data_IF_681923124056
#
_entry.id   IF_681923124056
#
_cell.length_a   1.000
_cell.length_b   1.000
_cell.length_c   1.000
_cell.angle_alpha   90.00
_cell.angle_beta   90.00
_cell.angle_gamma   90.00
#
_symmetry.space_group_name_H-M   'P 1'
#
loop_
_entity.id
_entity.type
_entity.pdbx_description
1 polymer ?
#
# COMPACT_ATOMS: atom_id res chain seq x y z
N UNK A 1 33.45 -2.20 -5.07
CA UNK A 1 33.06 -1.38 -4.74
C UNK A 1 32.69 -1.01 -3.40
N UNK A 2 32.52 0.39 -3.04
CA UNK A 2 32.38 0.67 -1.46
C UNK A 2 31.40 1.46 -1.13
N UNK A 3 30.35 1.40 0.15
CA UNK A 3 29.02 2.65 0.03
C UNK A 3 29.01 2.66 1.53
N UNK A 4 28.19 3.18 2.27
CA UNK A 4 27.67 3.19 3.88
C UNK A 4 26.58 2.15 3.74
N UNK A 5 25.45 2.56 2.19
CA UNK A 5 24.68 1.62 2.87
C UNK A 5 24.43 1.03 1.29
N UNK A 6 23.79 -0.16 0.90
CA UNK A 6 23.74 -1.08 -0.38
C UNK A 6 22.20 -1.45 -0.13
N UNK A 7 21.54 -0.62 -1.26
CA UNK A 7 19.68 -1.12 -1.48
C UNK A 7 20.01 -2.35 -2.63
N UNK A 8 18.93 -3.51 -2.41
CA UNK A 8 18.67 -4.27 -3.33
C UNK A 8 17.15 -4.21 -3.44
N UNK A 9 16.55 -3.87 -4.64
CA UNK A 9 15.62 -3.40 -5.18
C UNK A 9 15.12 -1.96 -5.12
N UNK A 10 14.89 -1.20 -6.20
CA UNK A 10 14.66 0.09 -7.12
C UNK A 10 12.92 -0.07 -6.93
N UNK A 11 12.01 -0.64 -6.00
CA UNK A 11 11.10 -0.22 -5.67
C UNK A 11 10.58 1.42 -5.15
N UNK A 12 9.43 1.82 -4.91
CA UNK A 12 9.32 3.00 -4.09
C UNK A 12 9.52 2.93 -2.70
N UNK A 13 9.65 2.07 -2.09
CA UNK A 13 10.41 1.84 -0.82
C UNK A 13 12.02 1.81 -0.45
N UNK A 14 12.79 1.34 -2.07
CA UNK A 14 14.11 0.96 -2.01
C UNK A 14 14.44 2.73 -2.58
N UNK A 15 13.78 3.20 -3.31
CA UNK A 15 14.09 4.41 -3.91
C UNK A 15 14.13 5.62 -3.17
N UNK A 16 12.81 5.54 -2.15
CA UNK A 16 12.28 6.53 -1.20
C UNK A 16 13.21 6.60 -0.01
N UNK A 17 13.67 5.35 0.29
CA UNK A 17 15.18 4.93 1.37
C UNK A 17 16.64 5.15 0.77
N UNK A 18 16.86 5.32 -0.38
CA UNK A 18 17.87 5.87 -1.23
C UNK A 18 17.80 7.07 -1.10
N UNK A 19 16.80 7.94 -1.35
CA UNK A 19 16.79 9.08 -1.81
C UNK A 19 16.89 9.80 -0.39
N UNK A 20 16.23 9.24 0.66
CA UNK A 20 16.29 10.18 1.92
C UNK A 20 17.77 9.83 2.52
N UNK A 21 18.09 8.85 2.55
CA UNK A 21 19.51 8.74 3.06
C UNK A 21 21.04 9.34 2.67
N UNK A 22 20.63 9.46 0.84
CA UNK A 22 21.23 11.00 0.05
C UNK A 22 21.31 12.14 0.47
N UNK A 23 20.16 12.30 0.49
CA UNK A 23 20.23 13.83 1.26
C UNK A 23 20.25 14.30 2.53
N UNK A 24 20.71 13.41 3.29
CA UNK A 24 21.05 13.52 4.51
C UNK A 24 22.91 12.80 4.63
N UNK A 25 23.52 13.10 3.13
CA UNK A 25 24.87 12.79 2.91
C UNK A 25 25.46 11.29 3.20
N UNK A 26 24.64 10.38 3.37
CA UNK A 26 25.07 8.90 3.10
C UNK A 26 25.14 8.18 2.26
N UNK A 27 26.16 7.69 1.60
CA UNK A 27 26.72 7.08 0.62
C UNK A 27 25.65 6.05 0.37
N UNK A 28 25.12 6.21 -0.65
CA UNK A 28 24.02 4.76 -0.88
C UNK A 28 24.19 4.50 -2.06
N UNK A 29 24.61 3.34 -2.33
CA UNK A 29 24.13 2.17 -3.75
C UNK A 29 22.97 1.51 -3.72
N UNK A 30 22.25 1.65 -4.82
CA UNK A 30 21.03 0.86 -5.24
C UNK A 30 21.22 0.30 -6.19
N UNK A 31 20.29 -1.09 -6.25
CA UNK A 31 20.89 -1.88 -7.28
C UNK A 31 19.28 -2.54 -7.59
N UNK A 32 18.77 -1.97 -8.98
CA UNK A 32 17.37 -2.88 -9.60
C UNK A 32 17.93 -3.32 -10.86
N UNK A 33 17.33 -4.55 -11.17
CA UNK A 33 17.29 -5.67 -11.98
C UNK A 33 16.43 -5.05 -13.34
N UNK A 34 15.32 -4.22 -13.20
CA UNK A 34 14.72 -3.95 -14.50
C UNK A 34 15.27 -2.40 -15.21
N UNK A 35 14.66 -2.47 -16.30
CA UNK A 35 15.57 -1.41 -17.05
C UNK A 35 14.47 -0.71 -17.94
N UNK A 36 13.49 -1.35 -17.81
CA UNK A 36 12.20 -1.02 -17.96
C UNK A 36 11.01 -0.62 -17.36
N UNK A 37 10.32 0.12 -17.39
CA UNK A 37 9.05 0.06 -16.78
C UNK A 37 8.16 -1.29 -16.67
N UNK A 38 7.70 -1.47 -15.46
CA UNK A 38 6.79 -2.81 -15.34
C UNK A 38 5.33 -2.61 -15.94
N UNK A 39 5.14 -3.28 -16.66
CA UNK A 39 3.49 -3.15 -16.97
C UNK A 39 2.76 -3.70 -16.40
N UNK A 40 3.21 -4.42 -15.10
CA UNK A 40 2.48 -5.05 -14.34
C UNK A 40 2.11 -4.16 -13.05
N UNK A 41 0.60 -3.62 -12.81
CA UNK A 41 -0.12 -2.92 -12.00
C UNK A 41 0.43 -3.33 -10.77
N UNK A 42 1.14 -2.47 -9.95
CA UNK A 42 0.97 -2.52 -8.70
C UNK A 42 0.32 -1.06 -7.91
N UNK A 43 0.53 -1.41 -6.31
CA UNK A 43 -0.26 -0.09 -5.94
C UNK A 43 -0.13 1.39 -6.69
N UNK A 44 -1.33 2.49 -6.17
CA UNK A 44 -1.23 3.32 -6.61
C UNK A 44 -1.67 4.55 -6.02
N UNK A 45 -2.38 3.92 -4.78
CA UNK A 45 -2.93 5.00 -3.61
C UNK A 45 -1.77 5.06 -2.71
N UNK A 46 -1.47 6.86 -2.96
CA UNK A 46 -0.75 7.17 -1.43
C UNK A 46 -1.47 7.76 -0.54
N UNK A 47 -1.47 7.07 0.44
CA UNK A 47 -2.31 7.53 1.35
C UNK A 47 -1.69 8.64 2.64
N UNK A 48 -2.12 9.51 3.52
CA UNK A 48 -2.59 11.01 3.91
C UNK A 48 -0.62 10.58 4.84
N UNK A 49 -0.16 9.25 5.36
CA UNK A 49 1.20 9.63 6.02
C UNK A 49 2.39 9.41 4.67
N UNK A 50 2.35 8.52 3.90
CA UNK A 50 2.85 8.67 2.48
C UNK A 50 2.81 9.90 2.05
N UNK A 51 1.87 10.79 1.73
CA UNK A 51 2.00 12.49 1.25
C UNK A 51 2.93 12.95 2.31
N UNK A 52 2.54 13.33 3.25
CA UNK A 52 3.50 13.71 4.41
C UNK A 52 5.15 13.33 4.42
N UNK A 53 5.61 12.20 4.12
CA UNK A 53 6.61 11.60 3.67
C UNK A 53 7.28 12.16 2.39
N UNK A 54 6.53 11.83 1.35
CA UNK A 54 6.69 12.46 0.15
C UNK A 54 7.11 14.10 0.45
N UNK A 55 6.32 15.12 0.97
CA UNK A 55 6.51 16.27 1.36
C UNK A 55 7.66 16.56 1.68
N UNK A 56 8.23 15.41 2.44
CA UNK A 56 9.67 16.13 4.05
C UNK A 56 10.26 15.35 2.70
N UNK A 57 10.38 14.59 1.94
CA UNK A 57 11.75 14.05 0.85
C UNK A 57 11.62 15.35 -0.31
N UNK A 58 10.54 16.71 -0.45
CA UNK A 58 10.74 17.95 -1.34
C UNK A 58 10.28 17.38 -2.75
N UNK A 59 9.46 16.10 -2.61
CA UNK A 59 8.45 15.87 -4.19
C UNK A 59 7.28 15.96 -4.25
N UNK A 60 6.56 16.50 -3.26
CA UNK A 60 5.06 16.29 -3.17
C UNK A 60 4.89 17.02 -4.56
N UNK A 61 4.92 18.35 -4.57
CA UNK A 61 4.24 19.03 -5.84
C UNK A 61 4.35 17.87 -7.34
N UNK A 62 5.19 18.02 -7.61
CA UNK A 62 5.66 16.94 -8.24
C UNK A 62 4.52 15.68 -8.85
N UNK A 63 4.34 14.95 -7.66
CA UNK A 63 3.51 13.82 -7.56
C UNK A 63 1.85 14.22 -7.51
N UNK A 64 1.46 15.63 -6.77
CA UNK A 64 -0.01 16.18 -6.94
C UNK A 64 0.15 16.41 -8.24
N UNK A 65 1.15 17.29 -8.99
CA UNK A 65 0.99 17.65 -10.46
C UNK A 65 0.51 16.40 -11.25
N UNK A 66 1.08 15.15 -11.19
CA UNK A 66 0.80 13.86 -12.24
C UNK A 66 -0.36 13.29 -10.95
N UNK A 67 -0.69 13.48 -10.44
CA UNK A 67 -2.11 13.02 -9.24
C UNK A 67 -3.12 13.46 -9.30
N UNK A 68 -4.29 12.22 -8.95
CA UNK A 68 -5.76 12.32 -8.67
C UNK A 68 -6.18 12.36 -7.33
N UNK A 69 -6.88 13.45 -6.77
CA UNK A 69 -6.92 13.39 -5.14
C UNK A 69 -8.23 12.81 -4.96
N UNK A 70 -7.98 11.74 -4.40
CA UNK A 70 -8.96 10.86 -3.05
C UNK A 70 -9.37 11.59 -1.99
N UNK A 71 -10.50 12.77 -2.15
CA UNK A 71 -10.97 12.94 -0.63
C UNK A 71 -11.61 12.25 0.17
N UNK A 72 -12.16 11.28 -0.72
CA UNK A 72 -13.54 10.57 0.14
C UNK A 72 -13.24 8.78 -0.67
N UNK A 73 -14.27 8.12 0.15
CA UNK A 73 -14.44 7.09 -0.65
C UNK A 73 -15.48 6.14 -0.44
N UNK A 74 -16.63 6.23 -1.52
CA UNK A 74 -17.68 5.76 -1.76
C UNK A 74 -18.48 4.50 -2.06
N UNK A 75 -19.12 4.24 -0.92
CA UNK A 75 -19.23 2.64 -0.74
C UNK A 75 -20.73 2.22 -0.84
N UNK A 76 -21.32 1.36 -2.20
CA UNK A 76 -22.16 1.25 -2.70
C UNK A 76 -22.84 -0.38 -2.44
N UNK A 77 -23.97 -0.69 -2.73
CA UNK A 77 -24.76 -2.03 -2.79
C UNK A 77 -25.72 -1.87 -4.00
N UNK A 78 -25.31 -2.98 -4.03
CA UNK A 78 -26.37 -3.39 -5.53
C UNK A 78 -27.48 -4.77 -4.77
N UNK A 79 -28.45 -3.99 -4.95
CA UNK A 79 -29.16 -5.47 -4.39
C UNK A 79 -29.94 -6.04 -6.05
N UNK A 80 -29.79 -7.38 -5.90
CA UNK A 80 -30.94 -7.99 -6.96
C UNK A 80 -31.92 -8.59 -6.56
N UNK A 81 -32.78 -8.25 -6.86
CA UNK A 81 -34.52 -9.28 -6.46
C UNK A 81 -34.81 -10.16 -7.71
N UNK A 82 -35.07 -11.19 -7.76
CA UNK A 82 -35.73 -11.68 -9.03
C UNK A 82 -37.10 -10.89 -9.35
N UNK A 83 -37.32 -10.50 -10.57
CA UNK A 83 -37.86 -9.88 -11.15
C UNK A 83 -38.82 -8.54 -10.79
N UNK A 84 -37.35 -8.15 -10.34
CA UNK A 84 -37.26 -6.40 -9.98
C UNK A 84 -36.29 -5.42 -10.28
N UNK A 85 -35.97 -4.99 -11.17
CA UNK A 85 -34.78 -3.47 -11.17
C UNK A 85 -33.56 -3.72 -9.91
N UNK A 86 -32.61 -3.33 -10.49
CA UNK A 86 -31.45 -3.74 -9.10
C UNK A 86 -31.42 -2.27 -8.32
N UNK A 87 -31.65 -2.54 -7.23
CA UNK A 87 -32.10 -1.26 -6.23
C UNK A 87 -30.19 -1.07 -5.47
N UNK A 88 -29.85 0.28 -5.64
CA UNK A 88 -28.46 0.90 -5.90
C UNK A 88 -28.80 1.08 -3.88
N UNK A 89 -28.16 1.10 -2.75
CA UNK A 89 -28.09 1.46 -1.67
C UNK A 89 -26.73 1.90 -1.27
N UNK A 90 -26.65 3.20 -0.79
CA UNK A 90 -25.66 4.06 -0.65
C UNK A 90 -25.51 3.49 0.90
N UNK A 91 -24.38 3.11 1.15
CA UNK A 91 -23.96 2.80 2.64
C UNK A 91 -23.53 3.67 2.96
N UNK A 92 -21.91 4.25 2.97
CA UNK A 92 -21.38 5.16 3.54
C UNK A 92 -20.18 5.92 2.28
N UNK A 93 -20.04 6.83 2.95
CA UNK A 93 -18.71 8.04 2.50
C UNK A 93 -17.75 8.16 3.61
N UNK A 94 -16.58 7.36 3.41
CA UNK A 94 -15.28 7.53 3.78
C UNK A 94 -14.60 8.83 3.70
N UNK A 95 -14.89 9.76 4.75
CA UNK A 95 -13.83 11.00 4.26
C UNK A 95 -13.07 11.29 5.18
N UNK A 96 -11.50 11.30 4.46
CA UNK A 96 -10.43 12.15 4.92
C UNK A 96 -10.18 12.98 5.98
N UNK A 97 -10.82 13.96 5.45
CA UNK A 97 -11.32 15.47 5.94
C UNK A 97 -11.68 14.88 8.03
N UNK A 98 -11.80 13.88 7.80
CA UNK A 98 -12.48 13.44 9.51
C UNK A 98 -11.18 13.21 10.27
N UNK A 99 -10.19 13.01 9.96
CA UNK A 99 -8.65 13.23 10.68
C UNK A 99 -8.18 14.27 10.72
N UNK A 100 -8.24 14.07 12.09
CA UNK A 100 -7.37 15.78 12.07
C UNK A 100 -5.83 16.05 12.03
N UNK A 101 -5.60 16.32 10.75
CA UNK A 101 -4.45 16.44 9.74
C UNK A 101 -4.47 17.32 8.75
N UNK A 102 -3.98 18.13 8.44
CA UNK A 102 -3.77 19.35 7.13
C UNK A 102 -3.45 17.94 5.82
N UNK A 103 -2.99 16.74 6.00
CA UNK A 103 -3.11 16.08 4.96
C UNK A 103 -4.60 15.03 5.17
N UNK A 104 -5.65 15.42 4.40
CA UNK A 104 -6.83 15.35 4.21
C UNK A 104 -7.75 14.25 3.62
N UNK A 105 -6.48 14.52 2.41
CA UNK A 105 -6.82 13.53 1.18
C UNK A 105 -5.58 12.41 0.96
N UNK A 106 -5.80 11.35 0.24
CA UNK A 106 -5.20 10.31 -0.51
C UNK A 106 -4.92 10.76 -2.21
N UNK A 107 -3.66 10.29 -2.54
CA UNK A 107 -3.34 10.69 -4.42
C UNK A 107 -3.10 9.30 -5.07
N UNK A 108 -4.16 9.02 -5.88
CA UNK A 108 -3.98 8.26 -7.29
C UNK A 108 -3.02 8.83 -7.81
N UNK A 109 -1.77 8.01 -8.23
CA UNK A 109 -0.66 7.97 -8.59
C UNK A 109 -0.26 6.69 -9.50
N UNK A 110 0.22 7.20 -10.78
CA UNK A 110 0.87 5.78 -11.79
C UNK A 110 2.14 5.73 -10.91
N UNK A 111 2.35 4.25 -10.14
CA UNK A 111 3.31 3.52 -9.62
C UNK A 111 4.77 3.93 -10.60
N UNK A 112 4.76 3.83 -11.87
CA UNK A 112 6.02 4.08 -12.70
C UNK A 112 6.20 5.59 -12.50
N UNK A 113 5.78 6.92 -11.95
CA UNK A 113 5.50 7.81 -11.93
C UNK A 113 6.03 8.18 -10.25
N UNK A 114 5.82 7.76 -9.34
CA UNK A 114 6.08 8.02 -8.54
C UNK A 114 7.59 7.23 -8.12
N UNK A 115 7.73 6.21 -8.47
CA UNK A 115 8.92 5.79 -9.15
C UNK A 115 9.92 6.78 -9.33
N UNK A 116 9.67 6.90 -11.16
CA UNK A 116 10.89 8.13 -11.54
C UNK A 116 10.74 9.58 -10.63
N UNK A 117 10.01 9.60 -10.30
CA UNK A 117 9.91 11.51 -9.67
C UNK A 117 10.97 10.75 -8.23
N UNK A 118 10.56 10.32 -7.24
CA UNK A 118 11.52 9.80 -5.90
C UNK A 118 13.19 9.25 -6.62
N UNK A 119 13.44 9.02 -8.23
CA UNK A 119 14.52 8.79 -8.31
C UNK A 119 15.08 9.19 -8.61
N UNK A 120 14.78 10.60 -9.28
CA UNK A 120 15.34 11.57 -9.84
C UNK A 120 15.62 12.58 -9.18
N UNK A 121 14.52 12.86 -8.09
CA UNK A 121 15.16 13.58 -6.68
C UNK A 121 16.49 13.10 -6.15
N UNK A 122 16.35 11.35 -5.70
CA UNK A 122 17.85 10.89 -5.57
C UNK A 122 19.13 11.39 -6.63
N UNK A 123 18.65 11.52 -7.69
CA UNK A 123 19.71 11.43 -8.41
C UNK A 123 19.95 12.89 -8.38
N UNK A 124 19.73 14.14 -7.72
CA UNK A 124 20.17 15.68 -7.34
C UNK A 124 21.20 15.28 -6.28
N UNK A 125 21.45 14.58 -5.83
CA UNK A 125 22.68 14.31 -4.60
C UNK A 125 23.80 13.13 -5.05
N UNK A 126 24.24 13.72 -6.27
CA UNK A 126 25.38 12.94 -7.26
C UNK A 126 26.19 11.74 -6.37
N UNK A 127 27.04 13.02 -5.33
CA UNK A 127 28.26 12.38 -4.36
C UNK A 127 27.43 11.14 -3.70
N UNK A 128 26.16 11.51 -3.31
CA UNK A 128 26.06 10.52 -2.12
C UNK A 128 24.50 9.14 -2.93
N UNK A 129 23.96 9.01 -3.74
CA UNK A 129 22.95 8.33 -4.86
C UNK A 129 23.73 7.90 -5.50
N UNK A 130 24.02 6.48 -5.82
CA UNK A 130 24.65 5.70 -7.15
C UNK A 130 23.27 4.66 -7.46
N UNK A 131 23.32 4.91 -8.67
CA UNK A 131 21.77 4.15 -9.15
C UNK A 131 22.16 3.27 -10.21
N UNK A 132 22.16 1.20 -9.74
CA UNK A 132 22.86 0.85 -10.61
C UNK A 132 21.40 0.51 -11.36
N UNK A 133 20.89 0.95 -12.32
CA UNK A 133 20.01 0.01 -13.58
C UNK A 133 20.09 -1.12 -14.39
N UNK A 134 19.23 -1.65 -14.20
CA UNK A 134 19.49 -3.28 -14.91
C UNK A 134 20.75 -4.01 -14.45
N UNK A 135 20.77 -3.70 -12.68
CA UNK A 135 21.52 -4.86 -11.72
C UNK A 135 20.87 -5.63 -11.14
N UNK A 136 21.00 -6.87 -11.15
CA UNK A 136 20.87 -7.89 -10.51
C UNK A 136 21.45 -8.32 -9.34
N UNK A 137 20.94 -7.87 -8.05
CA UNK A 137 21.16 -9.01 -6.91
C UNK A 137 21.10 -9.94 -6.52
N UNK A 138 22.04 -11.46 -6.20
CA UNK A 138 22.38 -12.33 -6.58
C UNK A 138 22.44 -13.16 -5.01
N UNK A 139 22.82 -12.24 -3.97
CA UNK A 139 22.79 -12.72 -2.50
C UNK A 139 24.21 -11.97 -1.86
N UNK A 140 24.64 -12.69 -0.85
CA UNK A 140 25.72 -12.61 -0.48
C UNK A 140 26.92 -13.81 -0.72
N UNK A 141 28.27 -13.57 -0.99
CA UNK A 141 29.24 -14.11 -1.50
C UNK A 141 30.41 -13.35 -0.10
N UNK A 142 30.93 -14.20 0.77
CA UNK A 142 31.95 -13.22 1.60
C UNK A 142 31.88 -12.37 2.34
N UNK A 143 30.62 -12.39 2.70
CA UNK A 143 29.79 -11.18 3.57
C UNK A 143 29.73 -9.98 2.49
N UNK A 144 29.95 -9.82 1.05
CA UNK A 144 29.61 -8.53 0.84
C UNK A 144 27.93 -8.65 -0.98
N UNK A 145 27.44 -7.73 -1.01
CA UNK A 145 26.71 -8.20 -1.83
C UNK A 145 27.05 -8.41 -3.04
N UNK A 146 26.80 -9.36 -3.86
CA UNK A 146 26.93 -9.88 -5.40
C UNK A 146 26.12 -9.54 -6.08
N UNK A 147 26.40 -8.87 -7.09
CA UNK A 147 25.39 -8.28 -8.29
C UNK A 147 26.14 -8.58 -9.46
N UNK A 148 25.13 -8.41 -10.67
CA UNK A 148 25.64 -8.64 -11.98
C UNK A 148 24.28 -7.89 -12.74
N UNK A 149 25.59 -7.06 -13.32
CA UNK A 149 24.80 -5.57 -14.08
C UNK A 149 25.46 -6.24 -15.77
N UNK A 150 24.74 -6.80 -16.74
CA UNK A 150 24.77 -6.69 -17.68
C UNK A 150 25.84 -8.70 -17.74
N UNK A 151 26.93 -8.80 -18.73
CA UNK A 151 27.91 -9.70 -18.29
C UNK A 151 28.60 -9.38 -17.10
N UNK A 152 28.96 -8.55 -16.52
CA UNK A 152 29.93 -8.44 -15.68
C UNK A 152 29.41 -8.75 -13.94
N UNK A 153 30.17 -9.46 -13.30
CA UNK A 153 29.47 -9.77 -11.78
C UNK A 153 30.60 -8.87 -10.72
N UNK A 154 30.03 -8.51 -9.78
CA UNK A 154 31.35 -7.56 -8.87
C UNK A 154 30.45 -7.56 -7.92
N UNK A 155 31.48 -7.55 -6.78
CA UNK A 155 31.23 -7.04 -5.03
C UNK A 155 30.92 -5.98 -4.71
N UNK A 156 29.93 -5.62 -3.83
CA UNK A 156 29.93 -4.34 -2.99
C UNK A 156 29.53 -4.64 -1.73
N UNK A 157 30.74 -3.93 -0.95
CA UNK A 157 30.62 -3.71 0.47
C UNK A 157 30.28 -2.64 1.18
N UNK A 158 29.35 -2.91 1.89
CA UNK A 158 28.26 -2.15 2.53
C UNK A 158 28.85 -1.93 4.35
N UNK A 159 28.05 -1.51 5.16
CA UNK A 159 28.48 -0.76 6.38
C UNK A 159 26.92 -1.92 6.55
N UNK A 160 25.85 -1.29 6.13
CA UNK A 160 24.51 -2.15 6.13
C UNK A 160 24.24 -2.20 5.07
N UNK A 161 22.85 -3.81 4.65
CA UNK A 161 22.67 -4.21 3.70
C UNK A 161 21.27 -3.93 3.64
N UNK A 162 20.41 -3.28 2.76
CA UNK A 162 18.77 -3.25 3.18
C UNK A 162 18.43 -4.35 1.83
N UNK A 163 17.28 -5.28 1.77
CA UNK A 163 16.45 -5.98 1.06
C UNK A 163 15.01 -4.73 1.22
N UNK A 164 15.20 -4.49 -0.27
CA UNK A 164 13.78 -3.89 -1.44
C UNK A 164 13.44 -4.87 -2.44
N UNK A 165 13.88 -5.98 -2.42
CA UNK A 165 13.50 -6.79 -3.47
C UNK A 165 12.39 -7.29 -3.53
N UNK A 166 11.17 -7.14 -2.69
CA UNK A 166 10.02 -7.47 -2.66
C UNK A 166 9.93 -8.79 -2.18
N UNK A 167 8.51 -9.77 -2.58
CA UNK A 167 8.21 -11.37 -2.08
C UNK A 167 9.26 -11.95 -2.48
N UNK A 168 10.42 -12.22 -2.97
CA UNK A 168 10.94 -13.13 -3.33
C UNK A 168 12.30 -12.98 -2.93
N UNK A 169 12.65 -12.21 -1.64
CA UNK A 169 13.96 -11.24 -1.40
C UNK A 169 14.92 -12.27 -0.65
N UNK A 170 15.79 -12.59 -1.52
CA UNK A 170 17.25 -12.67 -1.47
C UNK A 170 18.02 -12.51 0.26
N UNK A 171 17.69 -11.34 0.48
CA UNK A 171 18.04 -10.78 1.95
C UNK A 171 17.15 -11.40 2.81
N UNK A 172 16.41 -11.43 2.83
CA UNK A 172 15.17 -12.49 3.71
C UNK A 172 15.60 -13.43 4.01
N UNK A 173 16.26 -14.18 2.75
CA UNK A 173 16.63 -15.89 3.00
C UNK A 173 17.93 -15.78 3.57
N UNK A 174 18.78 -14.67 3.64
CA UNK A 174 20.21 -14.82 3.84
C UNK A 174 20.08 -14.73 5.50
N UNK A 175 19.02 -13.65 5.60
CA UNK A 175 18.37 -13.66 7.16
C UNK A 175 17.88 -14.66 7.87
N UNK A 176 17.19 -15.86 7.27
CA UNK A 176 17.00 -16.65 7.60
C UNK A 176 15.17 -16.42 8.80
N UNK A 177 14.72 -15.47 8.08
CA UNK A 177 13.31 -14.85 8.23
C UNK A 177 12.59 -15.49 8.17
N UNK A 178 11.73 -16.25 9.08
CA UNK A 178 10.37 -16.92 9.09
C UNK A 178 9.42 -16.61 8.52
N UNK A 179 8.51 -16.95 7.39
CA UNK A 179 7.42 -16.17 6.64
C UNK A 179 6.07 -16.78 7.07
N UNK A 180 5.22 -16.26 7.87
CA UNK A 180 4.18 -16.47 8.34
C UNK A 180 2.75 -16.38 7.08
N UNK A 181 2.57 -17.39 5.94
CA UNK A 181 2.04 -16.93 4.67
C UNK A 181 0.68 -17.25 5.38
N UNK A 182 -0.61 -16.64 4.46
CA UNK A 182 -1.92 -17.02 4.30
C UNK A 182 -2.51 -16.90 3.09
N UNK A 183 -2.90 -17.38 2.53
CA UNK A 183 -3.69 -17.24 0.95
C UNK A 183 -5.07 -17.35 0.94
N UNK A 184 -5.60 -16.58 0.28
CA UNK A 184 -6.93 -16.41 0.05
C UNK A 184 -7.72 -16.97 -1.21
N UNK A 185 -9.24 -17.27 -0.82
CA UNK A 185 -9.73 -18.15 -1.71
C UNK A 185 -10.44 -17.36 -2.68
N UNK A 186 -10.05 -15.80 -2.87
CA UNK A 186 -10.12 -15.03 -3.86
C UNK A 186 -9.57 -14.53 -4.57
N UNK A 187 -9.32 -13.97 -6.02
CA UNK A 187 -8.45 -13.29 -6.66
C UNK A 187 -9.15 -12.17 -7.39
N UNK A 188 -8.75 -10.93 -7.72
CA UNK A 188 -8.69 -9.97 -8.63
C UNK A 188 -8.35 -9.59 -10.09
N UNK A 189 -9.49 -9.11 -10.76
CA UNK A 189 -8.95 -9.05 -11.92
C UNK A 189 -8.66 -6.92 -11.58
N UNK A 190 -7.86 -6.42 -12.40
CA UNK A 190 -7.44 -5.05 -12.25
C UNK A 190 -7.38 -4.74 -14.22
N UNK A 191 -8.16 -3.72 -14.43
CA UNK A 191 -8.00 -2.92 -15.47
C UNK A 191 -8.03 -1.63 -15.54
N UNK A 192 -7.10 -0.67 -16.17
CA UNK A 192 -7.50 0.41 -17.20
C UNK A 192 -8.40 0.85 -18.13
N UNK A 193 -8.82 1.87 -17.90
CA UNK A 193 -10.08 2.33 -18.97
C UNK A 193 -10.18 3.70 -19.05
N UNK A 194 -11.01 4.24 -19.87
CA UNK A 194 -11.15 5.72 -19.55
C UNK A 194 -12.50 6.02 -18.94
N UNK A 195 -12.94 6.75 -17.87
CA UNK A 195 -13.41 7.00 -16.71
C UNK A 195 -14.50 7.98 -17.51
N UNK A 196 -16.27 7.13 -17.09
CA UNK A 196 -16.97 9.12 -16.82
C UNK A 196 -16.66 9.89 -16.42
N UNK A 197 -16.74 11.18 -16.95
CA UNK A 197 -16.54 12.87 -16.30
C UNK A 197 -17.62 12.40 -14.73
N UNK A 198 -18.41 11.79 -14.41
CA UNK A 198 -19.00 11.86 -13.57
C UNK A 198 -18.16 11.27 -12.26
N UNK A 199 -16.92 10.42 -12.62
CA UNK A 199 -16.02 9.75 -11.66
C UNK A 199 -14.57 10.62 -11.29
N UNK A 200 -14.90 11.54 -10.42
CA UNK A 200 -13.75 12.17 -9.46
C UNK A 200 -13.53 11.80 -8.32
N UNK A 201 -14.31 10.64 -7.51
CA UNK A 201 -14.08 10.02 -6.13
C UNK A 201 -14.01 8.33 -6.53
N UNK A 202 -13.25 8.24 -5.30
CA UNK A 202 -13.04 6.55 -4.93
C UNK A 202 -14.49 5.90 -5.03
N UNK A 203 -15.04 5.00 -5.41
CA UNK A 203 -16.40 4.34 -5.74
C UNK A 203 -15.61 3.15 -5.80
N UNK A 204 -16.49 2.42 -4.18
CA UNK A 204 -16.96 1.07 -4.33
C UNK A 204 -18.30 0.28 -3.73
N UNK A 205 -18.89 -0.60 -5.35
CA UNK A 205 -19.68 -1.19 -5.59
C UNK A 205 -19.63 -2.82 -5.06
N UNK A 206 -20.58 -3.55 -4.49
CA UNK A 206 -20.59 -4.27 -3.85
C UNK A 206 -21.75 -4.97 -4.19
N UNK A 207 -22.17 -6.85 -4.30
CA UNK A 207 -23.32 -7.48 -4.14
C UNK A 207 -22.82 -8.36 -3.13
N UNK A 208 -23.95 -9.55 -3.04
CA UNK A 208 -24.03 -10.41 -2.12
C UNK A 208 -22.69 -11.17 -2.56
N UNK A 209 -22.14 -11.05 -3.81
CA UNK A 209 -21.20 -12.28 -4.19
C UNK A 209 -19.98 -11.51 -5.04
N UNK A 210 -19.92 -10.18 -5.72
CA UNK A 210 -19.23 -9.63 -5.95
C UNK A 210 -18.27 -7.93 -5.03
N UNK A 211 -17.30 -7.84 -5.75
CA UNK A 211 -16.77 -6.37 -5.50
C UNK A 211 -16.30 -5.90 -6.19
N UNK A 212 -16.66 -4.60 -6.66
CA UNK A 212 -15.94 -3.71 -7.79
C UNK A 212 -15.28 -2.34 -7.18
N UNK A 213 -14.41 -2.05 -7.13
CA UNK A 213 -13.40 -0.98 -6.70
C UNK A 213 -13.29 -0.02 -7.79
N UNK A 214 -13.47 1.22 -8.18
CA UNK A 214 -13.42 2.54 -8.81
C UNK A 214 -12.43 3.52 -8.37
N UNK A 215 -11.22 3.69 -9.06
CA UNK A 215 -10.57 4.32 -8.26
C UNK A 215 -9.72 5.40 -9.56
N UNK A 216 -10.55 6.57 -9.46
CA UNK A 216 -9.99 7.82 -10.42
C UNK A 216 -7.96 7.98 -10.96
N UNK A 217 -7.83 7.62 -11.96
CA UNK A 217 -6.15 8.17 -12.23
C UNK A 217 -6.72 9.76 -12.95
N UNK A 218 -5.38 9.94 -12.79
CA UNK A 218 -5.24 10.72 -14.01
C UNK A 218 -5.34 10.50 -15.57
N UNK A 219 -5.48 12.14 -16.51
CA UNK A 219 -5.86 11.66 -18.03
C UNK A 219 -6.94 10.89 -18.33
N UNK A 220 -7.77 11.16 -17.26
CA UNK A 220 -9.29 10.57 -17.46
C UNK A 220 -9.31 9.12 -17.67
N UNK A 221 -9.35 8.29 -16.64
CA UNK A 221 -8.65 7.06 -16.69
C UNK A 221 -9.66 6.61 -15.36
N UNK A 222 -9.69 5.49 -15.39
CA UNK A 222 -10.35 4.39 -14.08
C UNK A 222 -9.18 3.22 -14.02
N UNK A 223 -8.79 3.46 -12.30
CA UNK A 223 -8.50 1.89 -12.41
C UNK A 223 -9.22 1.05 -11.57
N UNK A 224 -9.59 -0.15 -11.84
CA UNK A 224 -10.75 -1.34 -11.48
C UNK A 224 -10.05 -2.19 -10.79
N UNK A 225 -11.00 -2.62 -10.17
CA UNK A 225 -10.13 -3.66 -8.53
C UNK A 225 -11.69 -4.70 -8.45
N UNK A 226 -11.82 -5.85 -9.66
CA UNK A 226 -12.81 -6.83 -10.01
C UNK A 226 -12.44 -8.43 -9.00
N UNK A 227 -13.20 -8.20 -7.93
CA UNK A 227 -12.94 -9.84 -7.03
C UNK A 227 -13.92 -10.87 -7.95
N UNK A 228 -13.32 -11.65 -7.83
CA UNK A 228 -12.99 -12.96 -8.77
C UNK A 228 -13.07 -14.62 -7.87
N UNK A 229 -14.01 -15.18 -7.66
CA UNK A 229 -13.23 -16.58 -7.11
C UNK A 229 -12.12 -17.15 -7.42
N UNK A 230 -11.01 -17.48 -6.68
CA UNK A 230 -9.89 -18.49 -6.80
C UNK A 230 -9.73 -19.46 -7.70
N UNK A 231 -9.28 -19.59 -9.12
CA UNK A 231 -9.62 -20.17 -10.21
C UNK A 231 -10.65 -19.73 -11.15
N UNK A 232 -11.45 -18.67 -10.91
CA UNK A 232 -12.53 -18.85 -11.79
C UNK A 232 -12.04 -17.69 -13.07
N UNK A 233 -11.13 -17.49 -12.80
CA UNK A 233 -10.22 -16.41 -14.38
C UNK A 233 -10.17 -17.04 -15.57
N UNK A 234 -9.86 -18.30 -15.63
CA UNK A 234 -9.75 -19.38 -16.72
C UNK A 234 -11.28 -19.67 -16.81
N UNK A 235 -12.61 -19.80 -16.65
CA UNK A 235 -13.69 -19.96 -17.01
C UNK A 235 -14.18 -18.34 -17.60
N UNK A 236 -13.61 -17.43 -17.18
CA UNK A 236 -14.11 -16.06 -17.56
C UNK A 236 -13.41 -15.48 -18.44
N UNK A 237 -12.14 -16.08 -18.97
CA UNK A 237 -11.23 -16.48 -20.44
C UNK A 237 -11.76 -16.89 -20.83
N UNK A 238 -12.01 -18.24 -21.40
CA UNK A 238 -13.09 -19.29 -22.02
C UNK A 238 -14.27 -18.75 -22.28
N UNK A 239 -14.95 -18.14 -21.50
CA UNK A 239 -16.21 -16.86 -22.18
C UNK A 239 -15.95 -16.22 -23.11
N UNK A 240 -14.64 -15.66 -23.08
CA UNK A 240 -14.51 -14.21 -24.14
C UNK A 240 -14.60 -12.52 -23.38
N UNK A 241 -13.88 -11.76 -23.76
CA UNK A 241 -14.01 -10.56 -23.19
C UNK A 241 -15.64 -10.28 -23.12
N UNK A 242 -16.43 -10.47 -24.12
CA UNK A 242 -17.51 -9.53 -23.73
C UNK A 242 -18.40 -9.97 -22.52
N UNK A 243 -17.84 -11.26 -22.01
CA UNK A 243 -18.61 -12.01 -20.35
C UNK A 243 -18.21 -11.01 -19.28
N UNK A 244 -16.80 -10.41 -19.33
CA UNK A 244 -16.45 -9.42 -18.69
C UNK A 244 -17.15 -7.98 -19.09
N UNK A 245 -17.04 -7.62 -20.17
CA UNK A 245 -17.85 -6.24 -20.44
C UNK A 245 -19.41 -6.25 -19.84
N UNK A 246 -20.20 -7.51 -19.94
CA UNK A 246 -21.36 -7.60 -19.48
C UNK A 246 -21.13 -7.38 -17.91
N UNK A 247 -20.19 -8.42 -17.32
CA UNK A 247 -20.43 -8.19 -15.70
C UNK A 247 -19.54 -6.89 -14.87
N UNK A 248 -18.95 -6.37 -15.93
CA UNK A 248 -18.83 -4.28 -15.35
C UNK A 248 -20.14 -3.31 -15.79
N UNK A 249 -20.39 -3.94 -16.87
CA UNK A 249 -21.48 -2.96 -17.29
C UNK A 249 -22.89 -3.33 -16.06
N UNK A 250 -23.03 -4.50 -15.74
CA UNK A 250 -24.41 -4.90 -14.69
C UNK A 250 -23.72 -4.29 -13.07
N UNK A 251 -22.38 -3.94 -13.07
CA UNK A 251 -22.32 -3.30 -11.65
C UNK A 251 -22.64 -2.01 -11.72
N UNK A 252 -22.01 -1.82 -12.84
CA UNK A 252 -21.59 0.14 -12.96
C UNK A 252 -22.14 0.39 -14.67
N UNK A 253 -23.43 0.87 -14.84
CA UNK A 253 -23.84 0.87 -16.21
C UNK A 253 -23.32 2.11 -16.72
N UNK A 254 -22.58 2.96 -16.09
CA UNK A 254 -21.66 3.92 -16.74
C UNK A 254 -20.28 3.51 -17.50
N UNK A 255 -19.74 2.28 -17.12
CA UNK A 255 -18.95 1.66 -17.44
C UNK A 255 -18.79 1.01 -18.72
N UNK A 256 -20.24 1.05 -19.33
CA UNK A 256 -20.14 -0.06 -20.09
C UNK A 256 -19.41 0.07 -21.65
N UNK A 257 -18.89 1.63 -21.63
CA UNK A 257 -18.39 2.09 -22.59
C UNK A 257 -16.88 2.02 -22.81
N UNK A 258 -16.70 2.29 -21.61
CA UNK A 258 -15.00 2.55 -20.89
C UNK A 258 -14.67 1.67 -20.88
N UNK A 259 -15.15 0.10 -20.60
CA UNK A 259 -15.18 -1.27 -20.62
C UNK A 259 -14.30 -1.84 -21.94
N UNK A 260 -15.24 -1.45 -23.12
CA UNK A 260 -15.02 -2.36 -24.39
C UNK A 260 -14.02 -2.05 -24.93
N UNK A 261 -13.08 -1.30 -24.64
CA UNK A 261 -11.69 -0.14 -24.82
C UNK A 261 -10.67 -1.33 -24.44
N UNK A 262 -11.00 -2.60 -23.53
CA UNK A 262 -10.28 -3.55 -23.32
C UNK A 262 -10.24 -4.88 -24.54
N UNK A 263 -9.55 -4.65 -25.74
CA UNK A 263 -9.58 -5.54 -26.34
C UNK A 263 -8.93 -6.61 -26.56
N UNK A 264 -8.01 -6.59 -25.64
CA UNK A 264 -6.97 -7.83 -25.51
C UNK A 264 -6.76 -8.44 -23.86
N UNK A 265 -6.76 -9.51 -23.80
CA UNK A 265 -6.42 -10.19 -22.26
C UNK A 265 -5.23 -9.95 -21.57
N UNK A 266 -4.21 -8.93 -22.14
CA UNK A 266 -2.81 -8.63 -21.76
C UNK A 266 -3.32 -7.28 -21.07
N UNK A 267 -4.32 -6.72 -21.34
CA UNK A 267 -4.66 -5.66 -20.84
C UNK A 267 -5.78 -5.64 -19.24
N UNK A 268 -5.78 -6.76 -19.05
CA UNK A 268 -6.46 -7.75 -17.77
C UNK A 268 -5.59 -8.55 -16.94
N UNK A 269 -5.04 -7.53 -15.65
CA UNK A 269 -4.11 -8.08 -15.21
C UNK A 269 -4.84 -8.79 -13.96
N UNK A 270 -4.93 -10.43 -13.83
CA UNK A 270 -4.60 -11.12 -12.60
C UNK A 270 -3.87 -10.53 -11.28
N UNK A 271 -4.45 -10.52 -10.32
CA UNK A 271 -3.97 -10.15 -8.82
C UNK A 271 -4.08 -11.31 -8.00
N UNK A 272 -3.47 -12.29 -7.89
CA UNK A 272 -3.72 -13.45 -6.37
C UNK A 272 -3.17 -12.61 -5.55
N UNK A 273 -3.87 -12.46 -4.49
CA UNK A 273 -3.31 -12.06 -2.98
C UNK A 273 -2.79 -13.14 -1.80
N UNK A 274 -1.81 -12.87 -1.30
CA UNK A 274 -1.87 -13.08 -0.21
C UNK A 274 -0.89 -12.55 0.78
N UNK A 275 -1.06 -12.85 2.08
CA UNK A 275 -0.32 -11.85 2.89
C UNK A 275 0.76 -13.17 3.67
N UNK A 276 1.67 -12.27 4.37
CA UNK A 276 2.66 -12.60 5.37
C UNK A 276 3.32 -11.51 6.05
N UNK A 277 4.00 -12.18 7.07
CA UNK A 277 4.51 -10.98 8.05
C UNK A 277 6.14 -12.37 8.75
N UNK A 278 6.57 -11.29 8.28
CA UNK A 278 8.53 -12.02 9.09
C UNK A 278 8.59 -12.09 10.34
N UNK A 279 9.17 -12.93 11.14
CA UNK A 279 9.50 -13.23 12.51
C UNK A 279 10.26 -11.86 12.79
N UNK A 280 11.63 -10.76 11.80
CA UNK A 280 12.21 -10.43 12.36
C UNK A 280 12.84 -9.50 10.71
N UNK A 281 12.63 -8.21 11.14
CA UNK A 281 13.24 -7.05 10.13
C UNK A 281 14.41 -6.77 9.85
N UNK A 282 15.91 -6.83 10.95
CA UNK A 282 16.88 -7.08 10.60
C UNK A 282 17.51 -8.63 11.51
N UNK A 283 18.89 -8.49 11.08
CA UNK A 283 19.92 -9.45 11.69
C UNK A 283 21.39 -9.51 11.61
N UNK A 284 22.22 -9.23 12.39
CA UNK A 284 23.39 -8.55 12.10
C UNK A 284 23.00 -6.92 11.41
N UNK A 285 23.96 -7.03 10.51
CA UNK A 285 24.36 -5.72 9.46
C UNK A 285 22.73 -6.34 8.28
N UNK A 286 22.28 -6.88 7.89
CA UNK A 286 21.18 -6.86 7.15
C UNK A 286 19.93 -6.53 7.74
N UNK A 287 18.71 -5.59 6.98
CA UNK A 287 17.68 -5.20 7.22
C UNK A 287 16.66 -5.48 5.77
N UNK A 288 15.31 -5.65 6.27
CA UNK A 288 14.74 -5.52 5.23
C UNK A 288 13.21 -4.72 4.90
N UNK A 289 12.33 -4.69 4.02
CA UNK A 289 11.72 -3.76 3.73
C UNK A 289 11.02 -4.10 2.88
N UNK A 290 9.43 -3.52 3.32
CA UNK A 290 8.18 -3.47 2.39
C UNK A 290 7.98 -4.74 2.10
N UNK A 291 7.39 -5.55 1.05
CA UNK A 291 7.10 -6.86 0.41
C UNK A 291 8.07 -8.28 0.70
N UNK A 292 9.14 -7.65 1.04
CA UNK A 292 10.60 -7.96 1.56
C UNK A 292 10.48 -8.76 2.97
N UNK A 293 9.43 -7.84 3.76
CA UNK A 293 9.73 -7.74 5.30
C UNK A 293 7.72 -8.38 5.41
N UNK A 294 6.97 -7.90 4.87
CA UNK A 294 5.59 -7.82 5.08
C UNK A 294 4.70 -7.71 3.52
N UNK A 295 3.79 -8.40 3.34
CA UNK A 295 3.12 -8.27 2.49
C UNK A 295 1.42 -8.26 3.23
N UNK A 296 0.64 -6.94 2.35
CA UNK A 296 -0.65 -6.96 2.98
C UNK A 296 -1.86 -7.05 1.77
N UNK A 297 -2.73 -7.45 2.60
CA UNK A 297 -4.01 -7.83 1.34
C UNK A 297 -4.43 -6.29 0.53
N UNK A 298 -4.22 -6.76 -1.24
CA UNK A 298 -4.72 -5.27 -1.48
C UNK A 298 -5.91 -4.58 -1.29
N UNK A 299 -7.08 -5.15 -0.71
CA UNK A 299 -8.22 -4.61 -0.47
C UNK A 299 -8.10 -3.22 0.54
N UNK A 300 -6.24 -2.94 1.26
CA UNK A 300 -6.18 -1.83 2.30
C UNK A 300 -5.79 -0.83 1.25
N UNK A 301 -4.92 -1.29 0.31
CA UNK A 301 -4.00 0.15 -0.56
C UNK A 301 -2.95 0.14 0.09
N UNK A 302 -2.45 -0.91 0.75
CA UNK A 302 -1.14 -0.12 2.14
C UNK A 302 -0.19 -0.69 1.74
N UNK A 303 0.06 -1.58 0.83
CA UNK A 303 1.50 -2.44 0.25
C UNK A 303 2.36 -1.34 0.02
N UNK A 304 2.18 -0.19 -1.08
CA UNK A 304 3.73 0.93 -1.31
C UNK A 304 3.37 1.65 -0.08
N UNK A 305 2.50 2.29 0.58
CA UNK A 305 2.35 3.09 1.54
C UNK A 305 3.23 2.18 2.72
N UNK A 306 3.39 1.37 3.15
CA UNK A 306 3.91 0.44 4.18
C UNK A 306 5.34 0.15 4.20
N UNK A 307 5.59 0.26 2.24
CA UNK A 307 7.21 0.24 2.16
C UNK A 307 7.85 1.50 2.08
N UNK A 308 7.53 2.65 1.83
CA UNK A 308 7.76 4.34 2.39
C UNK A 308 7.84 4.45 3.79
N UNK A 309 6.73 4.30 4.67
CA UNK A 309 6.84 4.16 6.00
C UNK A 309 7.93 3.28 6.76
N UNK A 310 8.28 2.05 6.15
CA UNK A 310 9.44 1.75 6.51
C UNK A 310 10.46 2.12 6.28
N UNK A 311 10.84 2.91 5.00
CA UNK A 311 11.88 3.55 4.12
C UNK A 311 12.29 4.88 4.99
N UNK A 312 10.83 5.41 5.73
CA UNK A 312 11.05 6.42 6.43
C UNK A 312 11.96 6.52 7.62
N UNK A 313 11.39 5.95 8.37
CA UNK A 313 11.74 4.91 9.58
C UNK A 313 13.31 4.99 9.93
N UNK A 314 13.36 3.99 8.92
CA UNK A 314 14.87 3.01 8.26
C UNK A 314 16.21 4.03 8.04
N UNK A 315 15.35 5.08 7.39
CA UNK A 315 16.31 5.99 6.74
C UNK A 315 16.81 7.20 7.76
N UNK A 316 15.38 7.68 8.57
CA UNK A 316 15.98 7.94 9.94
C UNK A 316 16.99 8.00 10.75
N UNK A 317 16.91 6.54 10.93
CA UNK A 317 17.20 5.87 12.00
C UNK A 317 18.99 5.87 11.38
N UNK A 318 19.39 5.30 10.39
CA UNK A 318 20.55 4.90 9.44
C UNK A 318 21.18 6.67 9.55
N UNK A 319 20.40 7.54 9.32
CA UNK A 319 21.17 9.19 8.85
C UNK A 319 21.47 9.62 10.37
N UNK A 320 20.43 9.44 11.14
CA UNK A 320 20.94 9.96 12.12
C UNK A 320 22.32 9.04 13.03
N UNK A 321 22.21 7.70 13.09
CA UNK A 321 23.58 6.84 13.26
C UNK A 321 24.72 7.26 12.76
N UNK A 322 24.95 8.02 11.25
CA UNK A 322 25.99 8.63 10.56
C UNK A 322 26.55 9.27 11.01
N UNK A 323 25.00 10.76 11.58
CA UNK A 323 25.77 11.76 12.10
C UNK A 323 25.85 12.08 13.54
N UNK A 324 25.77 10.95 14.15
CA UNK A 324 26.42 10.83 16.06
C UNK A 324 27.59 9.52 15.82
N UNK A 325 28.10 9.02 14.78
CA UNK A 325 28.84 7.94 14.60
C UNK A 325 28.68 7.23 15.18
N UNK A 326 27.04 6.51 15.54
CA UNK A 326 26.81 5.39 15.90
C UNK A 326 26.95 4.03 14.91
N UNK A 327 27.03 2.76 15.23
CA UNK A 327 27.14 1.62 14.61
C UNK A 327 25.49 1.19 14.56
N UNK A 328 25.71 1.12 13.16
CA UNK A 328 24.45 0.70 12.32
C UNK A 328 23.52 -0.19 13.04
N UNK A 329 24.56 -1.69 12.99
CA UNK A 329 23.86 -2.50 13.34
C UNK A 329 23.18 -2.81 14.81
N UNK A 330 23.78 -2.07 15.63
CA UNK A 330 23.41 -2.36 17.28
C UNK A 330 22.23 -1.14 17.07
N UNK A 331 21.64 -0.64 16.29
CA UNK A 331 20.29 0.34 16.54
C UNK A 331 19.34 -0.11 15.78
N UNK A 332 19.51 -0.95 14.50
CA UNK A 332 18.28 -1.88 13.87
C UNK A 332 17.26 -1.75 14.42
N UNK A 333 17.23 -2.44 16.43
CA UNK A 333 16.24 -3.16 16.38
C UNK A 333 14.94 -1.94 16.84
N UNK A 334 15.65 -0.78 16.62
CA UNK A 334 14.27 0.64 16.51
C UNK A 334 13.89 0.64 15.60
N UNK A 335 14.22 0.41 14.34
CA UNK A 335 13.13 -0.21 13.33
C UNK A 335 12.53 -1.05 13.59
N UNK A 336 12.41 -2.59 13.60
CA UNK A 336 11.62 -3.28 14.00
C UNK A 336 10.60 -3.02 14.98
N UNK A 337 11.12 -2.65 16.21
CA UNK A 337 10.46 -2.27 17.29
C UNK A 337 9.25 -0.61 17.05
N UNK A 338 9.88 0.34 16.18
CA UNK A 338 8.40 1.12 15.47
C UNK A 338 7.47 0.48 14.44
N UNK A 339 8.28 -0.45 13.68
CA UNK A 339 7.41 -0.41 12.40
C UNK A 339 6.41 -2.09 12.53
N UNK A 340 7.04 -2.73 13.05
CA UNK A 340 6.75 -4.47 13.00
C UNK A 340 5.05 -4.16 14.34
N UNK A 341 4.86 -3.72 14.73
CA UNK A 341 3.37 -3.52 15.78
C UNK A 341 2.55 -2.86 14.71
N UNK A 342 3.25 -1.68 14.16
CA UNK A 342 2.35 -0.95 13.44
C UNK A 342 1.78 -2.21 12.14
N UNK A 343 2.42 -2.01 11.48
CA UNK A 343 2.57 -2.89 10.67
C UNK A 343 1.12 -4.76 10.39
N UNK A 344 1.72 -4.81 11.82
CA UNK A 344 0.52 -6.12 12.39
C UNK A 344 -0.57 -5.57 12.85
N UNK A 345 -1.33 -4.49 13.28
CA UNK A 345 -2.29 -3.95 12.96
C UNK A 345 -2.81 -3.52 11.70
N UNK A 346 -2.04 -3.07 10.69
CA UNK A 346 -2.85 -2.81 9.36
C UNK A 346 -2.79 -4.65 8.71
N UNK A 347 -2.17 -5.40 9.03
CA UNK A 347 -2.59 -6.53 8.40
C UNK A 347 -3.52 -7.38 8.87
N UNK A 348 -3.53 -7.34 10.25
CA UNK A 348 -5.22 -7.94 11.04
C UNK A 348 -6.12 -7.06 10.34
N UNK A 349 -5.94 -5.89 9.98
CA UNK A 349 -7.19 -4.98 9.61
C UNK A 349 -7.63 -4.89 8.33
N UNK A 350 -6.54 -5.44 7.42
CA UNK A 350 -7.05 -5.73 5.93
C UNK A 350 -7.47 -6.93 5.55
N UNK A 351 -6.61 -8.21 6.78
CA UNK A 351 -7.62 -9.88 6.59
C UNK A 351 -8.37 -9.36 7.49
N UNK A 352 -9.01 -8.74 7.74
CA UNK A 352 -10.82 -8.22 8.07
C UNK A 352 -11.58 -8.09 7.61
N UNK A 353 -11.07 -6.50 6.96
CA UNK A 353 -11.88 -6.26 5.20
C UNK A 353 -11.67 -7.72 4.04
N UNK A 354 -10.64 -8.24 3.88
CA UNK A 354 -10.39 -9.56 2.87
C UNK A 354 -12.07 -10.20 3.26
N UNK A 355 -12.05 -10.70 4.60
CA UNK A 355 -12.89 -11.72 4.92
C UNK A 355 -14.28 -11.01 4.33
N UNK A 356 -14.69 -10.05 5.13
CA UNK A 356 -16.27 -9.20 4.89
C UNK A 356 -16.34 -8.95 3.59
N UNK A 357 -15.51 -9.06 2.59
CA UNK A 357 -15.95 -8.86 1.21
C UNK A 357 -15.86 -10.46 0.48
N UNK A 358 -15.21 -11.65 1.11
CA UNK A 358 -15.45 -12.75 0.87
C UNK A 358 -16.19 -13.30 0.62
N UNK A 359 -17.24 -13.41 2.00
CA UNK A 359 -17.96 -14.17 2.38
C UNK A 359 -19.27 -13.67 1.39
N UNK A 360 -19.88 -15.06 0.65
CA UNK A 360 -20.76 -15.10 -0.56
C UNK A 360 -22.33 -15.40 -0.16
N UNK A 361 -22.85 -15.17 1.19
CA UNK A 361 -23.86 -15.91 1.70
C UNK A 361 -24.79 -14.40 1.56
N UNK A 362 -26.23 -14.71 1.20
CA UNK A 362 -27.14 -13.43 1.64
C UNK A 362 -27.37 -12.99 2.94
N UNK A 363 -27.53 -13.79 4.10
CA UNK A 363 -27.35 -13.49 5.27
C UNK A 363 -26.18 -12.54 5.83
N UNK A 364 -24.93 -12.75 4.92
CA UNK A 364 -23.58 -11.87 5.39
C UNK A 364 -23.64 -10.94 4.64
N UNK A 365 -24.22 -10.89 3.15
CA UNK A 365 -24.74 -9.64 3.72
C UNK A 365 -25.31 -8.33 3.72
N UNK A 366 -26.27 -8.72 4.22
CA UNK A 366 -27.06 -7.98 5.65
C UNK A 366 -26.65 -7.53 6.31
N UNK A 367 -25.04 -8.37 6.92
CA UNK A 367 -24.38 -8.14 8.15
C UNK A 367 -23.76 -7.13 7.70
N UNK A 368 -22.70 -7.13 6.60
CA UNK A 368 -21.55 -6.14 5.99
C UNK A 368 -22.25 -5.48 6.07
N UNK A 369 -23.42 -4.84 5.27
CA UNK A 369 -24.07 -3.72 4.79
C UNK A 369 -24.21 -2.77 5.97
N UNK A 370 -25.30 -3.35 6.77
CA UNK A 370 -24.96 -2.87 8.27
C UNK A 370 -23.94 -2.56 9.25
N UNK A 371 -23.17 -3.14 9.00
CA UNK A 371 -21.71 -2.93 9.50
C UNK A 371 -20.89 -1.68 9.17
N UNK A 372 -21.08 -1.92 7.72
CA UNK A 372 -20.31 -0.26 6.62
C UNK A 372 -21.24 0.79 7.19
N UNK A 373 -22.60 1.00 7.28
CA UNK A 373 -23.46 1.55 7.25
C UNK A 373 -23.63 2.31 8.59
N UNK A 374 -22.92 1.75 9.84
CA UNK A 374 -22.83 1.65 11.36
C UNK A 374 -21.63 2.50 10.98
N UNK A 375 -20.54 2.60 10.06
CA UNK A 375 -19.34 3.63 10.06
C UNK A 375 -19.55 5.28 9.90
N UNK A 376 -20.76 5.48 9.02
CA UNK A 376 -21.73 6.17 8.42
C UNK A 376 -22.04 6.65 9.61
N UNK A 377 -22.83 6.14 10.39
CA UNK A 377 -23.60 6.39 11.45
C UNK A 377 -22.86 7.32 12.77
N UNK A 378 -21.47 6.08 12.99
CA UNK A 378 -20.88 6.47 14.39
C UNK A 378 -19.66 6.66 13.72
N UNK A 379 -19.92 8.51 14.03
CA UNK A 379 -18.36 9.25 13.70
C UNK A 379 -17.42 9.23 14.72
N UNK A 380 -17.20 7.91 15.66
CA UNK A 380 -16.04 7.51 16.14
C UNK A 380 -15.58 6.11 15.86
N UNK A 381 -16.33 5.36 15.09
CA UNK A 381 -15.85 4.52 14.27
C UNK A 381 -15.61 4.96 12.79
N UNK A 382 -16.18 5.96 12.42
CA UNK A 382 -15.22 6.71 11.06
C UNK A 382 -13.93 7.30 11.38
N UNK A 383 -13.64 7.87 12.59
CA UNK A 383 -12.48 8.59 12.67
C UNK A 383 -11.46 7.43 12.74
N UNK A 384 -11.98 6.45 14.16
CA UNK A 384 -11.25 5.28 13.43
C UNK A 384 -10.23 4.70 12.71
N UNK A 385 -11.56 4.74 11.60
CA UNK A 385 -11.42 3.71 10.17
C UNK A 385 -10.40 4.73 9.33
N UNK A 386 -10.64 6.26 9.06
CA UNK A 386 -9.97 6.80 8.85
C UNK A 386 -8.08 6.74 9.31
N UNK A 387 -8.33 7.34 10.38
CA UNK A 387 -7.17 7.29 11.09
C UNK A 387 -6.02 6.22 10.78
N UNK A 388 -6.62 4.91 10.70
CA UNK A 388 -5.73 3.73 10.66
C UNK A 388 -5.70 3.42 9.03
N UNK A 389 -6.93 3.72 8.27
CA UNK A 389 -6.04 3.73 7.00
C UNK A 389 -5.27 4.55 6.41
N UNK A 390 -4.77 5.95 7.18
CA UNK A 390 -4.52 6.90 6.38
C UNK A 390 -2.82 6.66 6.89
N UNK A 391 -2.98 5.76 7.88
CA UNK A 391 -1.37 5.50 8.60
C UNK A 391 -0.85 6.84 9.18
N UNK A 392 -1.87 7.90 9.84
CA UNK A 392 -1.22 9.17 10.36
C UNK A 392 -1.25 8.09 12.20
N UNK A 393 -1.76 7.00 12.24
CA UNK A 393 -2.10 7.12 13.54
C UNK A 393 -2.66 5.58 13.86
N UNK A 394 -2.88 5.09 15.06
CA UNK A 394 -3.68 3.90 15.26
C UNK A 394 -4.55 4.32 16.79
N UNK A 395 -6.22 3.46 16.19
CA UNK A 395 -6.78 3.68 17.24
C UNK A 395 -7.55 2.62 17.27
N UNK A 396 -7.33 1.42 18.11
CA UNK A 396 -8.07 0.30 17.51
C UNK A 396 -9.51 0.13 18.20
N UNK A 397 -9.94 -0.79 17.14
CA UNK A 397 -11.67 -0.73 17.57
C UNK A 397 -11.87 -2.02 18.72
N UNK A 398 -12.32 -1.90 19.92
CA UNK A 398 -12.79 -2.40 21.19
C UNK A 398 -14.08 -3.18 20.68
N UNK A 399 -14.23 -4.14 22.26
CA UNK A 399 -15.73 -4.49 21.90
C UNK A 399 -17.05 -4.05 21.60
N UNK A 400 -17.19 -2.62 22.39
CA UNK A 400 -18.23 -1.91 22.18
C UNK A 400 -18.27 -1.28 20.79
N UNK A 401 -17.18 -1.33 20.22
CA UNK A 401 -17.07 -0.47 18.40
C UNK A 401 -17.71 -1.80 17.82
N UNK A 402 -17.02 -3.17 18.15
CA UNK A 402 -17.53 -4.46 17.26
C UNK A 402 -19.29 -4.32 17.68
N UNK A 403 -19.58 -4.27 19.04
CA UNK A 403 -21.21 -4.19 19.21
C UNK A 403 -22.43 -3.44 18.52
N UNK A 404 -21.27 -2.32 18.92
CA UNK A 404 -22.21 -1.30 17.53
C UNK A 404 -22.26 -1.25 15.90
N UNK A 405 -20.72 -1.58 15.55
CA UNK A 405 -21.11 -2.27 13.97
C UNK A 405 -21.82 -3.69 13.97
N UNK A 406 -22.09 -4.42 14.92
CA UNK A 406 -23.04 -5.82 14.44
C UNK A 406 -24.32 -5.00 15.05
N UNK A 407 -24.65 -3.82 15.22
CA UNK A 407 -25.84 -3.50 15.80
C UNK A 407 -26.74 -4.09 16.94
N UNK A 408 -25.96 -4.33 17.30
CA UNK A 408 -26.06 -5.13 18.90
C UNK A 408 -26.55 -3.93 19.93
N UNK A 409 -25.86 -2.78 19.77
CA UNK A 409 -25.41 -1.67 20.37
C UNK A 409 -26.30 -0.56 18.93
N UNK A 410 -26.86 0.84 19.30
CA UNK A 410 -27.04 2.07 19.14
C UNK A 410 -25.59 2.92 18.69
N UNK A 411 -25.50 3.14 17.35
CA UNK A 411 -24.97 4.47 17.36
C UNK A 411 -24.67 5.86 17.87
N UNK A 412 -23.36 5.71 18.50
CA UNK A 412 -23.18 7.25 19.22
C UNK A 412 -23.53 8.44 18.12
N UNK A 413 -24.52 8.95 18.70
CA UNK A 413 -24.41 10.51 18.50
C UNK A 413 -23.61 11.89 18.72
N UNK A 414 -22.77 11.30 19.59
CA UNK A 414 -21.36 12.08 19.80
C UNK A 414 -20.37 12.84 18.79
N UNK A 415 -19.98 13.72 17.98
CA UNK A 415 -19.29 13.77 17.56
C UNK A 415 -17.19 13.82 18.18
N UNK A 416 -16.54 13.66 17.55
CA UNK A 416 -15.39 13.19 18.04
C UNK A 416 -14.50 14.42 17.91
N UNK A 417 -14.32 15.05 18.95
CA UNK A 417 -13.37 16.19 19.01
C UNK A 417 -11.94 15.90 18.66
N UNK A 418 -11.56 16.68 17.46
CA UNK A 418 -10.18 16.55 17.09
C UNK A 418 -8.98 16.40 18.13
N UNK A 419 -9.32 17.60 19.71
CA UNK A 419 -8.30 17.21 20.82
C UNK A 419 -8.33 15.44 21.33
N UNK A 420 -9.27 14.74 20.74
CA UNK A 420 -9.38 13.23 21.21
C UNK A 420 -9.14 12.42 20.15
N UNK A 421 -8.77 12.86 19.37
CA UNK A 421 -7.93 12.29 17.99
C UNK A 421 -6.79 12.74 18.12
N UNK A 422 -6.00 13.43 18.50
CA UNK A 422 -4.82 13.91 18.83
C UNK A 422 -3.57 12.52 19.68
N UNK A 423 -3.84 12.20 20.57
CA UNK A 423 -3.63 11.20 21.31
C UNK A 423 -3.84 9.54 20.36
N UNK A 424 -3.78 9.46 19.62
CA UNK A 424 -3.87 8.71 18.66
C UNK A 424 -2.82 8.84 17.22
N UNK A 425 -2.76 10.03 16.92
CA UNK A 425 -1.91 10.38 15.83
C UNK A 425 -0.43 9.76 16.33
N UNK A 426 0.13 9.65 15.62
CA UNK A 426 1.42 9.04 15.91
C UNK A 426 2.47 10.05 15.93
N UNK A 427 3.39 10.56 16.93
CA UNK A 427 4.17 11.48 17.30
C UNK A 427 5.35 11.33 16.20
N UNK A 428 6.24 12.62 16.11
CA UNK A 428 7.27 12.38 15.52
C UNK A 428 8.30 11.72 16.36
N UNK A 429 8.11 11.56 18.32
CA UNK A 429 9.11 11.01 19.33
C UNK A 429 8.44 9.55 19.03
N UNK A 430 7.39 9.45 18.55
CA UNK A 430 7.14 7.78 18.28
C UNK A 430 7.55 7.23 16.80
N UNK A 431 7.96 8.03 15.96
CA UNK A 431 8.20 7.54 14.85
C UNK A 431 10.24 7.37 14.50
N UNK A 432 10.78 8.22 15.70
CA UNK A 432 11.93 8.40 16.09
C UNK A 432 12.62 8.35 17.31
N UNK A 433 12.22 7.08 18.16
CA UNK A 433 12.46 7.13 19.33
C UNK A 433 13.83 7.22 19.82
N UNK A 434 14.86 6.96 18.97
CA UNK A 434 16.72 6.71 19.38
C UNK A 434 16.41 8.72 19.52
N UNK A 435 16.24 9.66 19.39
CA UNK A 435 16.64 10.83 19.39
C UNK A 435 16.87 11.26 20.61
N UNK A 436 15.84 10.78 21.55
CA UNK A 436 15.93 10.98 22.82
C UNK A 436 17.15 10.39 24.17
N UNK A 437 18.23 9.57 22.93
CA UNK A 437 19.23 8.89 22.94
C UNK A 437 20.06 9.88 23.56
N UNK A 438 20.16 11.10 22.92
CA UNK A 438 21.47 12.30 23.17
C UNK A 438 21.07 13.29 24.51
#
# INVERSE_FOLDING_TARGET
MRTDVFIAGGGVGGLTLAAKLASRGVHVTIAEQLTKESPVYKGELLQPKTIAILERLGVIDEIEGCGHVIDQLRFQEIHRREGKSPEEINLTELNYSRVASKYDHALMVPHERTKSIIRDKGQTFEEHFHYLGGARFLGFEKGMAKVKQKKETFHIEAKVYIGAEGRSSPTRKAMNADVKRKDYNHHFLTVTMPRPASYTKGKIITTADRFLGLFPLPDNEVRTVYLIKAGEYKTIKEKGLEYLYQAYSELEPELSEGVRTIDDWKKVQLMIPYTYHVDKYYSGNLAIIGDAAHTVHPMAGEGMNLAVQDADVLGELLAWCKENNKNYHEHLHYYEDVRKPRVSSLLHLSHLSALVYSFRFEWWRKIRMRAVQRIYDDDQLHVKQMLNISGLGSWNFNLLDRAIQGSVLPARSKKIKDKTQWKYLFSESEDYPWEKEN
#
